data_IF_102436410640
#
_entry.id   IF_102436410640
#
_cell.length_a   1.000
_cell.length_b   1.000
_cell.length_c   1.000
_cell.angle_alpha   90.00
_cell.angle_beta   90.00
_cell.angle_gamma   90.00
#
_symmetry.space_group_name_H-M   'P 1'
#
loop_
_entity.id
_entity.type
_entity.pdbx_description
1 polymer ?
#
# COMPACT_ATOMS: atom_id res chain seq x y z
N UNK A 1 29.36 11.87 27.56
CA UNK A 1 27.76 11.59 28.45
C UNK A 1 27.10 12.60 28.02
N UNK A 2 27.33 14.39 27.48
CA UNK A 2 26.69 15.35 26.80
C UNK A 2 25.81 14.63 25.71
N UNK A 3 26.52 14.41 24.97
CA UNK A 3 26.08 14.12 23.47
C UNK A 3 24.96 13.28 23.60
N UNK A 4 25.55 11.75 24.67
CA UNK A 4 24.52 10.89 24.31
C UNK A 4 23.17 10.92 24.84
N UNK A 5 23.31 11.88 25.90
CA UNK A 5 21.65 12.21 26.80
C UNK A 5 21.04 13.02 25.40
N UNK A 6 21.97 14.25 24.67
CA UNK A 6 21.27 14.61 23.75
C UNK A 6 20.88 13.76 22.55
N UNK A 7 21.38 12.80 22.43
CA UNK A 7 21.12 11.87 20.77
C UNK A 7 19.49 10.78 21.26
N UNK A 8 19.73 10.78 22.71
CA UNK A 8 18.89 10.23 23.83
C UNK A 8 17.50 10.75 23.58
N UNK A 9 17.30 11.92 24.34
CA UNK A 9 16.59 13.25 24.10
C UNK A 9 15.64 13.57 22.67
N UNK A 10 16.63 13.30 21.34
CA UNK A 10 16.13 13.77 20.03
C UNK A 10 15.54 12.40 19.37
N UNK A 11 15.94 11.28 20.05
CA UNK A 11 15.24 10.29 19.43
C UNK A 11 14.14 9.95 19.99
N UNK A 12 14.20 9.97 21.48
CA UNK A 12 12.52 10.13 22.04
C UNK A 12 11.41 11.10 21.69
N UNK A 13 12.04 12.60 21.38
CA UNK A 13 11.07 13.39 20.66
C UNK A 13 10.25 12.97 19.34
N UNK A 14 11.51 12.79 19.04
CA UNK A 14 11.05 12.52 17.25
C UNK A 14 10.21 10.98 16.87
N UNK A 15 10.51 9.96 18.32
CA UNK A 15 9.40 8.63 18.34
C UNK A 15 7.90 9.61 19.22
N UNK A 16 7.90 10.73 19.90
CA UNK A 16 6.86 11.37 20.08
C UNK A 16 6.25 11.64 18.57
N UNK A 17 7.03 13.01 17.83
CA UNK A 17 6.41 13.31 17.04
C UNK A 17 6.18 12.41 15.81
N UNK A 18 6.70 11.36 15.15
CA UNK A 18 5.70 10.27 14.53
C UNK A 18 4.40 9.14 15.25
N UNK A 19 4.52 9.76 16.67
CA UNK A 19 3.07 8.97 17.08
C UNK A 19 1.91 9.84 17.04
N UNK A 20 2.61 11.47 17.16
CA UNK A 20 1.38 12.43 17.48
C UNK A 20 1.49 12.91 15.80
N UNK A 21 2.15 12.38 14.74
CA UNK A 21 1.38 12.86 13.12
C UNK A 21 0.43 11.90 13.27
N UNK A 22 0.19 10.81 13.24
CA UNK A 22 -0.67 9.59 13.55
C UNK A 22 -1.86 9.60 14.28
N UNK A 23 -1.48 10.32 15.41
CA UNK A 23 -2.41 10.75 16.08
C UNK A 23 -3.62 11.76 15.38
N UNK A 24 -2.72 12.62 15.10
CA UNK A 24 -3.69 13.64 14.15
C UNK A 24 -4.19 13.04 12.81
N UNK A 25 -3.57 12.28 12.01
CA UNK A 25 -4.64 11.51 11.02
C UNK A 25 -6.07 10.87 11.87
N UNK A 26 -6.16 9.94 13.11
CA UNK A 26 -6.66 9.61 13.94
C UNK A 26 -7.95 10.78 14.26
N UNK A 27 -7.51 11.74 14.90
CA UNK A 27 -8.26 13.02 14.93
C UNK A 27 -9.00 13.51 13.78
N UNK A 28 -8.42 13.51 12.59
CA UNK A 28 -8.73 14.04 11.50
C UNK A 28 -9.60 13.02 10.78
N UNK A 29 -9.62 11.57 10.61
CA UNK A 29 -10.33 10.79 10.41
C UNK A 29 -12.12 10.58 10.76
N UNK A 30 -12.25 11.03 12.31
CA UNK A 30 -12.88 11.27 13.00
C UNK A 30 -14.21 12.54 12.53
N UNK A 31 -13.10 13.29 12.40
CA UNK A 31 -14.31 14.54 11.48
C UNK A 31 -14.83 14.24 9.88
N UNK A 32 -14.21 13.57 9.19
CA UNK A 32 -14.52 12.64 8.22
C UNK A 32 -15.23 11.30 7.90
N UNK A 33 -15.51 11.28 9.02
CA UNK A 33 -16.53 10.17 9.18
C UNK A 33 -15.90 8.18 9.20
N UNK A 34 -14.55 8.92 9.34
CA UNK A 34 -14.12 7.68 8.63
C UNK A 34 -13.93 6.13 10.14
N UNK A 35 -14.31 5.35 9.71
CA UNK A 35 -14.20 4.24 11.18
C UNK A 35 -13.09 3.12 11.16
N UNK A 36 -12.46 3.91 12.13
CA UNK A 36 -10.61 2.98 12.31
C UNK A 36 -11.34 1.35 13.04
N UNK A 37 -10.63 0.42 12.14
CA UNK A 37 -10.08 -0.75 12.22
C UNK A 37 -8.96 -1.28 12.96
N UNK A 38 -7.85 0.01 12.31
CA UNK A 38 -6.18 -0.72 12.81
C UNK A 38 -5.56 0.72 12.84
N UNK A 39 -4.89 0.80 13.87
CA UNK A 39 -4.01 1.79 14.17
C UNK A 39 -2.20 1.24 14.86
N UNK A 40 -1.44 1.42 14.11
CA UNK A 40 -0.50 0.84 14.52
C UNK A 40 0.62 2.07 14.34
N UNK A 41 1.45 2.27 15.70
CA UNK A 41 2.48 2.70 15.54
C UNK A 41 3.49 1.88 16.10
N UNK A 42 4.75 1.48 15.65
CA UNK A 42 6.31 0.85 15.81
C UNK A 42 6.46 1.65 17.60
N UNK A 43 6.39 0.62 18.61
CA UNK A 43 6.20 -0.64 18.84
C UNK A 43 4.88 -0.98 19.00
N UNK A 44 4.08 -0.30 19.20
CA UNK A 44 2.34 -0.82 19.67
C UNK A 44 1.60 -0.42 18.20
N UNK A 45 0.76 -1.96 18.63
CA UNK A 45 -0.55 -2.14 17.25
C UNK A 45 -1.88 -1.83 18.25
N UNK A 46 -2.26 -0.91 17.93
CA UNK A 46 -3.93 -1.12 18.40
C UNK A 46 -4.94 -1.42 17.57
N UNK A 47 -5.24 -2.61 17.76
CA UNK A 47 -6.74 -3.62 16.52
C UNK A 47 -7.76 -3.83 16.93
N UNK A 48 -8.63 -3.76 15.55
CA UNK A 48 -9.87 -3.61 16.58
C UNK A 48 -10.44 -5.56 15.88
N UNK A 49 -10.29 -6.95 16.96
CA UNK A 49 -10.54 -7.46 16.62
C UNK A 49 -11.86 -8.22 17.35
N UNK A 50 -13.23 -9.09 16.58
CA UNK A 50 -13.83 -8.91 16.83
C UNK A 50 -14.67 -8.23 17.91
N UNK A 51 -14.91 -6.86 17.16
CA UNK A 51 -15.18 -5.38 17.92
C UNK A 51 -14.99 -5.08 19.66
N UNK A 52 -13.63 -5.72 20.03
CA UNK A 52 -12.88 -5.38 21.10
C UNK A 52 -11.68 -4.65 20.41
N UNK A 53 -11.17 -3.75 21.34
CA UNK A 53 -9.59 -3.37 21.04
C UNK A 53 -8.65 -4.24 21.48
N UNK A 54 -7.56 -4.44 20.97
CA UNK A 54 -6.62 -4.87 21.67
C UNK A 54 -5.18 -4.35 21.55
N UNK A 55 -4.70 -4.03 22.62
CA UNK A 55 -2.76 -3.55 22.09
C UNK A 55 -2.15 -4.74 22.17
N UNK A 56 -1.20 -4.69 21.23
CA UNK A 56 -0.32 -5.81 21.05
C UNK A 56 1.25 -4.76 20.96
N UNK A 57 2.12 -5.56 21.17
CA UNK A 57 3.84 -5.15 20.99
C UNK A 57 3.86 -5.85 19.84
N UNK A 58 4.15 -5.18 18.67
CA UNK A 58 4.86 -5.82 17.58
C UNK A 58 6.45 -6.41 17.56
N UNK A 59 6.38 -7.73 17.31
CA UNK A 59 7.44 -8.22 17.72
C UNK A 59 8.59 -8.07 16.55
N UNK A 60 8.01 -7.19 15.59
CA UNK A 60 9.33 -6.94 14.74
C UNK A 60 9.02 -5.55 14.17
N UNK A 61 10.18 -4.76 14.04
CA UNK A 61 10.16 -3.11 13.06
C UNK A 61 9.51 -3.89 11.58
N UNK A 62 9.05 -3.13 11.17
CA UNK A 62 8.74 -2.84 9.80
C UNK A 62 9.87 -2.41 8.81
N UNK A 63 10.70 -2.61 8.13
CA UNK A 63 11.72 -1.96 7.47
C UNK A 63 11.08 -0.81 6.62
N UNK A 64 9.48 -1.03 6.22
CA UNK A 64 8.71 -0.70 5.50
C UNK A 64 8.39 0.63 5.95
N UNK A 65 7.31 0.54 7.29
CA UNK A 65 6.26 1.63 7.82
C UNK A 65 6.52 1.75 9.18
N UNK A 66 6.74 2.96 9.64
CA UNK A 66 6.94 3.29 11.36
C UNK A 66 5.29 3.47 12.03
N UNK A 67 4.41 3.04 11.11
CA UNK A 67 3.14 3.51 11.34
C UNK A 67 2.44 3.20 10.49
N UNK A 68 0.61 3.17 10.74
CA UNK A 68 -0.18 2.22 9.76
C UNK A 68 -1.80 2.98 10.08
N UNK A 69 -2.77 3.55 9.45
CA UNK A 69 -4.49 3.18 9.74
C UNK A 69 -5.02 2.51 8.68
N UNK A 70 -6.12 1.58 8.86
CA UNK A 70 -7.09 1.28 8.09
C UNK A 70 -8.24 1.61 8.80
N UNK A 71 -9.22 1.25 8.19
CA UNK A 71 -11.18 1.24 7.64
C UNK A 71 -11.96 0.47 7.74
N UNK A 72 -13.36 0.73 8.23
CA UNK A 72 -14.44 0.19 7.81
C UNK A 72 -14.46 0.56 6.05
N UNK A 73 -14.88 -0.53 5.10
CA UNK A 73 -15.15 -0.03 3.84
C UNK A 73 -16.40 0.89 4.39
N UNK A 74 -16.10 1.67 2.86
CA UNK A 74 -17.13 2.72 2.61
C UNK A 74 -17.86 2.66 1.69
N UNK A 75 -19.32 2.88 1.74
CA UNK A 75 -20.45 2.79 0.55
C UNK A 75 -20.06 4.11 -0.11
N UNK A 76 -20.02 3.75 -1.42
CA UNK A 76 -20.67 4.22 -2.84
C UNK A 76 -21.81 4.30 -3.09
N UNK A 77 -22.53 5.17 -3.54
CA UNK A 77 -23.87 4.81 -4.08
C UNK A 77 -24.33 5.88 -5.49
N UNK A 78 -23.20 6.30 -5.95
CA UNK A 78 -23.16 7.74 -6.97
C UNK A 78 -21.55 7.74 -7.18
N UNK A 79 -21.18 7.87 -8.55
CA UNK A 79 -19.84 8.33 -9.09
C UNK A 79 -19.87 10.25 -8.13
N UNK A 80 -20.60 10.73 -7.56
CA UNK A 80 -20.54 11.84 -6.87
C UNK A 80 -20.12 11.50 -5.71
N UNK A 81 -20.32 10.60 -4.85
CA UNK A 81 -19.79 10.13 -3.83
C UNK A 81 -18.55 9.98 -4.09
N UNK A 82 -17.67 9.34 -4.89
CA UNK A 82 -16.38 8.93 -5.57
C UNK A 82 -15.85 10.28 -4.91
N UNK A 83 -16.11 11.29 -5.59
CA UNK A 83 -15.47 12.83 -5.99
C UNK A 83 -15.65 13.32 -4.62
N UNK A 84 -16.36 13.25 -3.99
CA UNK A 84 -16.75 13.75 -2.39
C UNK A 84 -15.43 13.15 -1.81
N UNK A 85 -15.66 11.60 -1.36
CA UNK A 85 -14.80 10.99 -0.88
C UNK A 85 -12.93 11.07 -1.04
N UNK A 86 -12.89 11.38 -2.48
CA UNK A 86 -11.70 11.76 -3.07
C UNK A 86 -11.31 12.77 -2.09
N UNK A 87 -12.20 13.62 -1.82
CA UNK A 87 -11.63 15.33 -1.46
C UNK A 87 -10.89 15.32 -0.34
N UNK A 88 -12.56 14.49 0.21
CA UNK A 88 -12.02 14.22 1.93
C UNK A 88 -10.92 13.88 2.66
N UNK A 89 -10.57 12.34 1.47
CA UNK A 89 -9.42 11.78 1.63
C UNK A 89 -7.85 12.38 1.40
N UNK A 90 -8.26 13.30 0.57
CA UNK A 90 -6.85 14.44 0.66
C UNK A 90 -6.83 15.39 1.66
N UNK A 91 -7.94 16.05 1.79
CA UNK A 91 -7.88 16.49 3.84
C UNK A 91 -7.17 15.89 4.54
N UNK A 92 -7.91 14.81 5.24
CA UNK A 92 -7.40 13.12 5.56
C UNK A 92 -5.39 13.53 5.74
N UNK A 93 -4.97 12.96 4.13
CA UNK A 93 -3.73 13.08 3.90
C UNK A 93 -3.23 14.30 4.15
N UNK A 94 -3.34 15.75 4.13
CA UNK A 94 -2.51 16.77 4.34
C UNK A 94 -2.47 17.03 5.91
N UNK A 95 -2.94 16.41 6.22
CA UNK A 95 -3.50 16.54 8.07
C UNK A 95 -2.01 16.16 9.12
N UNK A 96 -1.50 15.21 8.69
CA UNK A 96 -0.26 14.89 8.84
C UNK A 96 1.26 16.18 8.33
N UNK A 97 1.78 15.93 7.14
CA UNK A 97 2.37 16.61 6.66
C UNK A 97 2.20 18.48 7.40
N UNK A 98 0.64 18.91 7.57
CA UNK A 98 0.80 20.12 7.92
C UNK A 98 1.49 19.90 9.58
N UNK A 99 0.83 19.15 10.50
CA UNK A 99 0.97 19.14 12.02
C UNK A 99 2.94 18.98 12.08
N UNK A 100 3.26 17.82 10.88
CA UNK A 100 5.12 17.96 10.84
C UNK A 100 5.77 19.07 10.42
N UNK A 101 5.43 20.05 9.43
CA UNK A 101 5.35 21.51 9.35
C UNK A 101 5.64 21.87 10.48
N UNK A 102 4.40 22.49 11.31
CA UNK A 102 4.47 22.93 12.51
C UNK A 102 5.43 22.44 13.24
N UNK A 103 5.37 21.56 13.95
CA UNK A 103 6.38 20.92 14.45
C UNK A 103 7.71 21.40 14.35
N UNK A 104 8.08 21.22 12.91
CA UNK A 104 9.41 21.34 12.57
C UNK A 104 9.46 23.21 13.02
N UNK A 105 8.52 24.41 12.54
CA UNK A 105 8.72 25.63 12.77
C UNK A 105 8.81 25.76 14.38
N UNK A 106 7.84 25.45 15.63
CA UNK A 106 8.02 25.10 16.69
C UNK A 106 9.05 25.07 17.37
N UNK A 107 9.39 23.98 17.46
CA UNK A 107 10.99 23.17 18.14
C UNK A 107 11.70 23.98 17.78
N UNK A 108 12.34 24.57 16.01
CA UNK A 108 13.45 24.91 15.76
C UNK A 108 13.31 26.62 16.32
N UNK A 109 12.51 26.98 16.30
CA UNK A 109 12.09 28.74 16.63
C UNK A 109 12.24 28.75 17.94
N UNK A 110 12.05 27.47 19.04
CA UNK A 110 12.28 27.73 20.31
C UNK A 110 13.76 26.92 20.33
N UNK A 111 14.14 25.99 19.93
CA UNK A 111 15.66 25.49 20.27
C UNK A 111 16.94 26.87 19.46
N UNK A 112 16.43 27.87 18.75
CA UNK A 112 17.23 28.79 18.33
C UNK A 112 17.36 30.01 19.00
N UNK A 113 16.65 30.66 19.83
CA UNK A 113 15.82 31.73 20.95
C UNK A 113 16.44 31.24 22.16
N UNK A 114 16.30 29.98 22.80
CA UNK A 114 17.26 29.71 23.91
C UNK A 114 17.95 28.39 23.86
N UNK A 115 19.35 29.13 24.51
CA UNK A 115 20.54 28.45 23.97
C UNK A 115 20.42 27.17 24.88
N UNK A 116 19.55 26.98 25.53
CA UNK A 116 19.52 25.78 26.88
C UNK A 116 18.76 25.11 26.23
N UNK A 117 17.91 25.09 25.07
CA UNK A 117 17.29 24.22 24.08
C UNK A 117 17.39 23.79 22.73
N UNK A 118 18.96 23.94 22.44
CA UNK A 118 19.09 24.18 21.32
C UNK A 118 19.32 22.47 20.68
N UNK A 119 19.06 21.46 21.60
CA UNK A 119 18.93 20.18 21.19
C UNK A 119 17.49 20.21 20.38
N UNK A 120 16.57 20.82 20.90
CA UNK A 120 15.08 21.13 19.67
C UNK A 120 15.41 21.46 18.31
N UNK A 121 16.29 22.29 18.16
CA UNK A 121 17.11 23.02 16.75
C UNK A 121 17.02 21.53 16.04
N UNK A 122 18.53 21.06 16.48
CA UNK A 122 18.57 19.67 16.38
C UNK A 122 17.76 18.72 15.72
N UNK A 123 16.78 18.39 16.70
CA UNK A 123 15.67 17.29 16.58
C UNK A 123 14.50 17.82 15.48
N UNK A 124 14.33 19.63 15.22
CA UNK A 124 13.48 19.58 14.43
C UNK A 124 14.47 19.67 13.02
N UNK A 125 15.91 19.55 12.81
CA UNK A 125 16.65 19.53 11.76
C UNK A 125 15.93 17.84 10.67
N UNK A 126 16.31 16.98 12.16
CA UNK A 126 15.95 15.57 11.66
C UNK A 126 14.53 15.20 11.20
N UNK A 127 13.93 15.94 12.36
CA UNK A 127 12.79 15.36 11.86
C UNK A 127 12.10 15.97 10.66
N UNK A 128 12.51 17.32 10.32
CA UNK A 128 12.31 17.82 9.10
C UNK A 128 12.79 17.13 7.81
N UNK A 129 14.02 16.05 7.77
CA UNK A 129 14.74 15.67 6.47
C UNK A 129 13.85 14.40 7.01
N UNK A 130 13.26 13.88 7.70
CA UNK A 130 12.46 12.70 7.89
C UNK A 130 11.02 12.43 7.38
N UNK A 131 10.38 13.84 7.19
CA UNK A 131 9.22 13.74 7.32
C UNK A 131 8.64 14.50 5.47
N UNK A 132 10.06 15.17 5.19
CA UNK A 132 10.05 15.71 3.57
C UNK A 132 10.34 13.92 2.98
N UNK A 133 11.05 12.63 3.42
CA UNK A 133 11.04 12.43 2.33
C UNK A 133 9.82 11.27 3.00
N UNK A 134 9.19 10.94 3.82
CA UNK A 134 7.76 10.29 4.20
C UNK A 134 6.98 11.05 3.38
N UNK A 135 6.94 11.97 3.09
CA UNK A 135 5.96 13.42 1.98
C UNK A 135 5.63 12.76 0.88
N UNK A 136 7.44 12.88 0.08
CA UNK A 136 6.85 11.95 -1.13
C UNK A 136 6.74 11.00 -1.53
N UNK A 137 7.02 10.07 -0.31
CA UNK A 137 6.77 8.44 -0.21
C UNK A 137 5.22 8.04 0.05
N UNK A 138 4.97 8.71 0.76
CA UNK A 138 3.46 8.65 1.31
C UNK A 138 2.05 9.50 1.16
N UNK A 139 2.33 10.43 2.57
CA UNK A 139 1.05 10.88 2.43
C UNK A 139 1.14 12.34 1.74
N UNK A 140 1.80 12.72 1.30
CA UNK A 140 1.96 14.06 -0.31
C UNK A 140 1.99 13.47 -1.35
N UNK A 141 2.58 11.98 -1.74
CA UNK A 141 2.46 11.35 -3.14
C UNK A 141 0.75 11.19 -3.23
N UNK A 142 0.06 10.74 -2.62
CA UNK A 142 -1.49 10.56 -2.13
C UNK A 142 -2.22 11.84 -2.28
N UNK A 143 -2.16 12.97 -1.45
CA UNK A 143 -2.73 14.23 -1.35
C UNK A 143 -2.79 14.59 -2.74
N UNK A 144 -1.45 15.05 -3.34
CA UNK A 144 -1.22 16.03 -4.29
C UNK A 144 -1.23 14.91 -5.75
N UNK A 145 -0.57 13.87 -5.26
CA UNK A 145 -1.04 12.99 -6.78
C UNK A 145 -2.19 12.69 -6.83
N UNK A 146 -2.85 11.73 -6.14
CA UNK A 146 -4.66 11.72 -6.70
C UNK A 146 -5.37 12.77 -7.08
N UNK A 147 -4.97 14.20 -7.04
CA UNK A 147 -5.13 15.66 -7.72
C UNK A 147 -4.87 15.23 -9.11
N UNK A 148 -3.14 14.79 -9.49
CA UNK A 148 -2.50 14.79 -10.74
C UNK A 148 -2.83 13.57 -11.83
N UNK A 149 -2.91 12.53 -10.98
CA UNK A 149 -3.00 11.37 -11.57
C UNK A 149 -4.42 10.43 -10.89
N UNK A 150 -4.85 10.36 -11.67
CA UNK A 150 -6.84 9.75 -11.97
C UNK A 150 -5.91 7.82 -10.95
N UNK A 151 -5.09 7.35 -11.57
CA UNK A 151 -4.51 6.22 -11.27
C UNK A 151 -4.11 6.26 -9.58
N UNK A 152 -3.71 7.08 -9.08
CA UNK A 152 -3.27 7.05 -7.88
C UNK A 152 -4.71 7.64 -7.31
N UNK A 153 -5.48 8.65 -7.50
CA UNK A 153 -6.86 8.74 -7.57
C UNK A 153 -7.73 7.02 -7.00
N UNK A 154 -7.70 6.60 -8.26
CA UNK A 154 -8.24 5.26 -7.76
C UNK A 154 -7.36 4.47 -7.07
N UNK A 155 -6.57 3.92 -6.54
CA UNK A 155 -5.81 3.37 -5.62
C UNK A 155 -6.04 4.16 -4.33
N UNK A 156 -5.86 4.96 -3.94
CA UNK A 156 -6.72 5.87 -2.99
C UNK A 156 -8.00 5.27 -2.52
N UNK A 157 -9.26 5.88 -3.27
CA UNK A 157 -10.45 5.29 -3.32
C UNK A 157 -10.54 4.33 -2.74
N UNK A 158 -9.66 3.28 -3.87
CA UNK A 158 -9.85 1.66 -3.18
C UNK A 158 -9.15 1.18 -2.21
N UNK A 159 -8.74 2.06 -1.57
CA UNK A 159 -7.91 1.26 -0.20
C UNK A 159 -9.13 1.52 0.59
N UNK A 160 -9.78 2.68 1.01
CA UNK A 160 -10.56 2.82 1.72
C UNK A 160 -12.70 2.44 1.41
N UNK A 161 -12.52 1.87 0.06
CA UNK A 161 -13.79 1.07 -0.10
C UNK A 161 -13.55 -0.18 -0.49
N UNK A 162 -13.13 -1.11 -1.43
CA UNK A 162 -12.94 -1.96 -1.94
C UNK A 162 -11.89 -2.77 -0.99
N UNK A 163 -10.77 -2.37 0.09
CA UNK A 163 -9.87 -2.75 0.65
C UNK A 163 -10.14 -2.48 2.15
N UNK A 164 -11.36 -1.80 2.67
CA UNK A 164 -11.67 -1.56 3.36
C UNK A 164 -12.17 -2.67 4.59
N UNK A 165 -12.60 -2.83 5.82
CA UNK A 165 -12.62 -4.33 6.38
C UNK A 165 -14.27 -3.85 6.39
N UNK A 166 -14.92 -5.33 5.79
CA UNK A 166 -16.08 -5.79 5.91
C UNK A 166 -16.75 -5.91 4.47
N UNK A 167 -18.01 -5.88 4.21
CA UNK A 167 -18.68 -6.71 3.18
C UNK A 167 -18.78 -5.39 2.34
N UNK A 168 -18.10 -5.53 0.72
CA UNK A 168 -18.49 -4.36 0.07
C UNK A 168 -19.80 -4.33 -0.65
N UNK A 169 -20.21 -3.41 -0.81
CA UNK A 169 -21.78 -3.44 -1.63
C UNK A 169 -21.82 -3.83 -2.87
N UNK A 170 -22.18 -4.02 -3.64
CA UNK A 170 -22.48 -4.36 -5.11
C UNK A 170 -22.12 -2.66 -5.85
N UNK A 171 -22.92 -2.11 -5.38
CA UNK A 171 -23.22 -0.54 -5.97
C UNK A 171 -21.39 -0.09 -5.92
N UNK A 172 -20.97 -0.21 -4.69
CA UNK A 172 -19.78 0.24 -4.53
C UNK A 172 -18.85 -0.50 -5.37
N UNK A 173 -18.77 -1.73 -5.83
CA UNK A 173 -17.94 -2.37 -6.94
C UNK A 173 -18.14 -2.54 -8.22
N UNK A 174 -20.14 -1.71 -8.44
CA UNK A 174 -19.83 -1.38 -9.80
C UNK A 174 -19.39 -0.13 -10.33
N UNK A 175 -19.56 1.12 -8.90
CA UNK A 175 -18.91 2.46 -9.61
C UNK A 175 -17.27 2.07 -9.29
N UNK A 176 -16.53 1.34 -8.55
CA UNK A 176 -14.95 1.16 -8.92
C UNK A 176 -14.60 0.56 -10.28
N UNK A 177 -15.44 -0.15 -10.64
CA UNK A 177 -15.47 -0.99 -11.76
C UNK A 177 -15.48 0.18 -13.06
N UNK A 178 -16.27 0.86 -12.56
CA UNK A 178 -16.77 1.83 -13.84
C UNK A 178 -15.47 2.84 -13.91
N UNK A 179 -15.25 3.10 -12.85
CA UNK A 179 -13.60 3.90 -12.53
C UNK A 179 -12.69 3.30 -13.00
N UNK A 180 -12.46 2.13 -12.70
CA UNK A 180 -11.27 1.20 -13.68
C UNK A 180 -10.51 1.54 -14.87
N UNK A 181 -12.09 1.48 -15.51
CA UNK A 181 -12.42 1.26 -16.52
C UNK A 181 -12.22 2.74 -17.71
N UNK A 182 -12.52 3.78 -16.61
CA UNK A 182 -12.53 5.24 -17.15
C UNK A 182 -11.01 5.13 -16.87
N UNK A 183 -10.54 4.92 -16.16
CA UNK A 183 -9.16 5.48 -15.97
C UNK A 183 -8.08 4.52 -16.97
N UNK A 184 -8.22 3.23 -17.02
CA UNK A 184 -7.78 2.38 -18.06
C UNK A 184 -8.07 3.13 -19.92
N UNK A 185 -8.96 3.48 -20.33
CA UNK A 185 -8.42 3.75 -21.22
C UNK A 185 -8.41 5.40 -21.47
N UNK A 186 -7.40 5.69 -20.76
CA UNK A 186 -6.78 6.77 -20.88
C UNK A 186 -5.17 7.05 -20.69
N UNK A 187 -4.55 5.18 -20.55
CA UNK A 187 -3.20 5.14 -20.18
C UNK A 187 -2.99 4.60 -21.87
N UNK A 188 -1.64 5.31 -21.80
CA UNK A 188 -1.17 4.79 -22.98
C UNK A 188 0.15 3.91 -22.58
N UNK A 189 0.54 2.61 -22.96
CA UNK A 189 1.55 1.31 -22.98
C UNK A 189 2.34 1.95 -24.01
N UNK A 190 3.76 2.25 -23.61
CA UNK A 190 4.63 2.16 -23.80
C UNK A 190 5.69 1.18 -23.32
N UNK A 191 7.07 0.96 -23.96
CA UNK A 191 7.78 -0.28 -23.61
C UNK A 191 8.47 0.01 -22.27
N UNK A 192 9.09 -0.16 -21.36
CA UNK A 192 9.96 0.38 -20.26
C UNK A 192 10.71 1.18 -20.48
N UNK A 193 10.33 2.30 -19.91
CA UNK A 193 11.67 4.03 -19.71
C UNK A 193 12.22 4.20 -18.83
N UNK A 194 13.79 3.85 -18.01
CA UNK A 194 13.66 4.49 -17.24
C UNK A 194 13.68 5.99 -16.62
N UNK A 195 13.69 6.55 -17.84
CA UNK A 195 13.81 8.34 -17.90
C UNK A 195 11.62 8.34 -17.42
N UNK A 196 11.28 7.63 -17.68
CA UNK A 196 9.65 7.56 -17.19
C UNK A 196 8.90 7.02 -16.26
N UNK A 197 10.41 6.34 -15.00
CA UNK A 197 9.58 5.47 -14.09
C UNK A 197 8.03 5.96 -13.19
N UNK A 198 8.36 7.13 -13.20
CA UNK A 198 6.51 7.50 -12.35
C UNK A 198 5.56 7.12 -13.46
N UNK A 199 5.53 7.13 -14.13
CA UNK A 199 3.80 6.33 -15.40
C UNK A 199 4.44 5.33 -15.28
N UNK A 200 5.14 4.07 -15.06
CA UNK A 200 5.49 3.36 -15.04
C UNK A 200 5.03 2.99 -13.53
N UNK A 201 5.69 3.18 -12.59
CA UNK A 201 5.38 2.57 -11.15
C UNK A 201 3.74 2.51 -10.75
N UNK A 202 2.93 4.10 -11.32
CA UNK A 202 2.02 4.09 -11.49
C UNK A 202 0.79 3.54 -12.36
N UNK A 203 1.00 2.91 -13.18
CA UNK A 203 0.80 1.63 -13.99
C UNK A 203 0.98 0.26 -13.33
N UNK A 204 1.94 -0.04 -12.87
CA UNK A 204 2.75 -0.84 -12.29
C UNK A 204 1.48 -1.55 -10.90
N UNK A 205 0.93 -0.15 -10.36
CA UNK A 205 0.51 -0.65 -8.94
C UNK A 205 -1.19 -0.36 -9.15
N UNK A 206 -1.67 0.38 -10.31
CA UNK A 206 -2.78 0.01 -10.29
C UNK A 206 -3.53 -1.09 -10.92
N UNK A 207 -2.31 -1.37 -12.09
CA UNK A 207 -3.17 -2.33 -12.63
C UNK A 207 -2.97 -3.66 -11.83
N UNK A 208 -1.55 -3.76 -10.78
CA UNK A 208 -1.40 -4.67 -10.12
C UNK A 208 -2.96 -5.16 -9.02
N UNK A 209 -3.32 -3.82 -8.31
CA UNK A 209 -4.03 -3.53 -7.24
C UNK A 209 -5.32 -3.94 -8.24
N UNK A 210 -5.63 -3.39 -9.37
CA UNK A 210 -7.10 -4.21 -10.18
C UNK A 210 -7.24 -5.57 -10.03
N UNK A 211 -6.19 -6.19 -10.46
CA UNK A 211 -5.97 -7.66 -11.11
C UNK A 211 -6.42 -8.27 -9.44
N UNK A 212 -5.81 -7.59 -8.23
CA UNK A 212 -6.08 -8.64 -7.14
C UNK A 212 -7.45 -8.16 -6.94
N UNK A 213 -8.16 -7.05 -6.92
CA UNK A 213 -9.41 -6.67 -6.53
C UNK A 213 -10.57 -7.51 -7.48
N UNK A 214 -10.17 -8.19 -8.94
CA UNK A 214 -10.86 -8.47 -9.49
C UNK A 214 -10.68 -10.07 -9.30
N UNK A 215 -9.88 -10.51 -8.75
CA UNK A 215 -9.77 -12.20 -8.38
C UNK A 215 -10.40 -12.41 -7.24
N UNK A 216 -10.38 -11.17 -6.28
CA UNK A 216 -11.52 -11.08 -5.13
C UNK A 216 -12.67 -10.91 -5.35
N UNK A 217 -12.98 -10.18 -6.56
CA UNK A 217 -14.39 -10.31 -6.85
C UNK A 217 -14.81 -9.07 -6.51
N UNK A 218 -14.34 -8.25 -6.10
CA UNK A 218 -14.47 -6.76 -5.79
C UNK A 218 -14.63 -5.83 -6.86
N UNK A 219 -13.96 -5.96 -8.09
CA UNK A 219 -14.01 -5.25 -9.57
C UNK A 219 -14.80 -6.58 -10.09
N UNK A 220 -15.39 -6.07 -10.84
CA UNK A 220 -16.99 -7.06 -11.79
C UNK A 220 -15.94 -7.37 -12.97
N UNK A 221 -15.33 -6.49 -13.60
CA UNK A 221 -14.96 -6.26 -14.84
C UNK A 221 -13.18 -6.07 -14.94
N UNK A 222 -12.58 -6.11 -15.66
CA UNK A 222 -11.35 -6.24 -16.27
C UNK A 222 -11.48 -5.41 -17.67
N UNK A 223 -10.53 -4.15 -17.26
CA UNK A 223 -10.21 -3.68 -19.27
C UNK A 223 -9.07 -4.55 -19.61
N UNK A 224 -9.54 -4.62 -20.86
CA UNK A 224 -8.43 -5.14 -21.51
C UNK A 224 -6.55 -5.21 -21.63
N UNK A 225 -6.30 -4.02 -21.59
CA UNK A 225 -5.46 -3.12 -21.21
C UNK A 225 -5.01 -3.67 -19.83
N UNK A 226 -5.36 -4.22 -18.99
CA UNK A 226 -4.69 -5.03 -18.00
C UNK A 226 -4.22 -5.85 -18.47
N UNK A 227 -4.09 -7.23 -19.25
CA UNK A 227 -3.77 -7.94 -19.47
C UNK A 227 -2.40 -7.76 -20.63
N UNK A 228 -2.93 -6.58 -21.50
CA UNK A 228 -2.14 -6.09 -22.38
C UNK A 228 -0.32 -5.48 -21.46
N UNK A 229 -0.88 -5.01 -20.53
CA UNK A 229 0.64 -4.17 -19.60
C UNK A 229 1.11 -5.63 -18.86
N UNK A 230 0.36 -6.53 -18.62
CA UNK A 230 1.34 -7.37 -17.48
C UNK A 230 1.45 -8.47 -18.20
N UNK A 231 1.21 -8.38 -19.91
CA UNK A 231 2.23 -8.87 -20.84
C UNK A 231 3.45 -8.65 -21.42
N UNK A 232 3.53 -7.14 -21.46
CA UNK A 232 4.72 -6.14 -21.68
C UNK A 232 5.71 -5.93 -20.71
N UNK A 233 4.88 -6.32 -19.29
CA UNK A 233 5.99 -6.38 -18.33
C UNK A 233 6.61 -7.79 -17.89
N UNK A 234 6.40 -8.97 -18.68
CA UNK A 234 6.87 -10.03 -18.94
C UNK A 234 8.26 -9.39 -20.57
N UNK A 235 7.91 -9.11 -21.66
CA UNK A 235 8.79 -8.83 -22.34
C UNK A 235 9.60 -8.03 -22.07
N UNK A 236 9.89 -7.26 -21.06
CA UNK A 236 10.69 -5.96 -20.96
C UNK A 236 11.29 -6.22 -19.60
N UNK A 237 10.97 -7.49 -19.04
CA UNK A 237 11.44 -8.28 -17.62
C UNK A 237 12.74 -7.40 -17.50
N UNK A 238 13.86 -8.27 -19.00
CA UNK A 238 14.86 -7.57 -18.86
C UNK A 238 15.89 -6.83 -18.73
N UNK A 239 14.90 -5.82 -19.66
CA UNK A 239 15.41 -4.28 -19.57
C UNK A 239 15.24 -3.43 -18.29
N UNK A 240 13.96 -4.11 -17.36
CA UNK A 240 13.75 -3.37 -16.34
C UNK A 240 15.04 -4.02 -15.20
N UNK A 241 15.69 -5.27 -15.34
CA UNK A 241 16.64 -5.49 -14.52
C UNK A 241 17.85 -4.91 -15.16
N UNK A 242 18.28 -4.64 -16.09
CA UNK A 242 18.91 -3.77 -16.72
C UNK A 242 19.02 -2.28 -16.04
N UNK A 243 17.93 -1.94 -16.19
CA UNK A 243 17.99 -0.33 -16.20
C UNK A 243 17.78 0.24 -14.58
N UNK A 244 16.82 -0.72 -14.21
CA UNK A 244 16.47 -0.22 -13.04
C UNK A 244 15.87 -1.89 -12.14
N UNK A 245 16.97 -2.18 -12.11
CA UNK A 245 16.82 -3.57 -10.86
C UNK A 245 15.95 -3.50 -9.29
N UNK A 246 15.99 -2.46 -8.71
CA UNK A 246 15.43 -1.78 -7.63
C UNK A 246 13.95 -2.45 -8.20
N UNK A 247 12.98 -2.40 -9.03
CA UNK A 247 11.73 -2.45 -9.37
C UNK A 247 11.51 -4.19 -9.60
N UNK A 248 12.31 -4.86 -9.95
CA UNK A 248 12.31 -6.49 -10.32
C UNK A 248 11.17 -6.81 -8.68
N UNK A 249 11.61 -6.91 -7.44
CA UNK A 249 10.41 -7.49 -6.57
C UNK A 249 9.29 -7.18 -6.97
N UNK A 250 8.68 -6.03 -7.06
CA UNK A 250 7.38 -5.50 -7.68
C UNK A 250 6.87 -5.86 -8.66
N UNK A 251 7.63 -5.89 -10.19
CA UNK A 251 7.35 -6.51 -11.43
C UNK A 251 7.41 -7.99 -11.17
N UNK A 252 8.11 -9.22 -10.35
CA UNK A 252 7.85 -10.03 -9.79
C UNK A 252 6.43 -10.29 -9.76
N UNK A 253 6.32 -9.60 -8.41
CA UNK A 253 4.98 -10.03 -7.65
C UNK A 253 3.84 -9.83 -8.74
N UNK A 254 3.95 -8.77 -9.31
CA UNK A 254 2.30 -8.30 -10.67
C UNK A 254 2.54 -9.44 -11.56
N UNK A 255 3.36 -10.11 -11.89
CA UNK A 255 3.41 -10.61 -12.60
C UNK A 255 3.10 -12.37 -12.41
N UNK A 256 3.44 -12.54 -11.32
CA UNK A 256 3.17 -14.11 -10.52
C UNK A 256 1.80 -13.63 -9.79
N UNK A 257 0.90 -12.58 -10.05
CA UNK A 257 -0.49 -12.46 -9.48
C UNK A 257 -1.16 -12.83 -10.98
N UNK A 258 -0.50 -12.17 -12.29
CA UNK A 258 -0.94 -12.35 -13.70
C UNK A 258 -1.19 -13.56 -14.02
N UNK A 259 0.26 -14.81 -13.86
CA UNK A 259 0.44 -15.95 -13.92
C UNK A 259 -0.69 -17.27 -13.17
N UNK A 260 -1.08 -16.76 -11.97
CA UNK A 260 -2.43 -16.98 -11.36
C UNK A 260 -3.58 -16.91 -11.55
N UNK A 261 -3.80 -15.59 -12.10
CA UNK A 261 -5.10 -15.71 -13.07
C UNK A 261 -5.54 -16.40 -14.06
N UNK A 262 -4.06 -16.25 -14.91
CA UNK A 262 -4.53 -17.23 -15.98
C UNK A 262 -4.48 -18.36 -15.77
N UNK A 263 -3.65 -18.92 -14.83
CA UNK A 263 -3.96 -20.42 -14.30
C UNK A 263 -5.39 -20.53 -13.97
N UNK A 264 -5.56 -19.86 -13.03
CA UNK A 264 -7.43 -19.98 -12.72
C UNK A 264 -8.02 -19.75 -14.16
N UNK A 265 -8.37 -18.71 -14.93
CA UNK A 265 -9.32 -18.41 -16.14
C UNK A 265 -9.01 -20.22 -17.10
N UNK A 266 -7.66 -20.78 -17.27
CA UNK A 266 -7.49 -21.44 -17.53
C UNK A 266 -6.96 -22.54 -17.13
N UNK A 267 -7.41 -23.60 -16.62
CA UNK A 267 -6.94 -24.48 -15.99
C UNK A 267 -5.67 -25.54 -16.53
N UNK A 268 -5.18 -25.54 -17.63
CA UNK A 268 -3.96 -26.23 -18.27
C UNK A 268 -2.74 -24.93 -18.72
N UNK A 269 -3.35 -24.12 -18.17
CA UNK A 269 -1.90 -23.26 -18.45
C UNK A 269 -0.84 -23.14 -17.27
N UNK A 270 0.48 -23.32 -18.31
CA UNK A 270 1.54 -23.47 -17.65
C UNK A 270 2.68 -22.27 -18.22
N UNK A 271 2.81 -21.44 -17.11
CA UNK A 271 4.20 -20.48 -17.87
C UNK A 271 5.39 -21.33 -18.46
N UNK A 272 5.94 -20.29 -19.24
CA UNK A 272 7.52 -20.77 -20.07
C UNK A 272 8.68 -21.03 -18.68
N UNK A 273 9.16 -22.20 -18.70
CA UNK A 273 9.74 -22.43 -17.52
C UNK A 273 10.83 -21.55 -18.01
N UNK A 274 11.52 -21.06 -18.55
CA UNK A 274 12.74 -19.47 -18.66
C UNK A 274 12.13 -18.11 -18.17
N UNK A 275 10.50 -17.86 -18.54
CA UNK A 275 10.14 -16.89 -17.59
C UNK A 275 10.10 -16.98 -16.20
N UNK A 276 9.22 -18.20 -15.83
CA UNK A 276 9.09 -18.88 -14.68
C UNK A 276 9.99 -18.85 -13.66
N UNK A 277 11.57 -18.92 -14.12
CA UNK A 277 12.67 -19.16 -13.25
C UNK A 277 12.78 -17.86 -12.97
N UNK A 278 13.41 -17.06 -14.50
CA UNK A 278 13.41 -15.71 -13.84
C UNK A 278 12.73 -14.32 -13.14
N UNK A 279 11.42 -14.72 -12.84
CA UNK A 279 10.19 -13.79 -12.05
C UNK A 279 10.37 -15.07 -10.57
N UNK A 280 10.87 -15.61 -10.37
CA UNK A 280 11.17 -16.67 -9.30
C UNK A 280 11.91 -16.09 -8.41
N UNK A 281 13.37 -16.10 -9.04
CA UNK A 281 14.80 -15.37 -9.03
C UNK A 281 14.39 -14.11 -8.64
N UNK A 282 13.58 -13.05 -8.77
CA UNK A 282 13.50 -12.05 -8.97
C UNK A 282 12.38 -11.71 -7.73
N UNK A 283 11.82 -12.22 -7.44
CA UNK A 283 10.78 -12.76 -6.03
C UNK A 283 11.36 -12.30 -5.05
N UNK A 284 11.16 -11.22 -3.96
CA UNK A 284 12.39 -11.28 -2.53
C UNK A 284 11.21 -11.79 -1.77
N UNK A 285 10.02 -12.06 -1.78
CA UNK A 285 9.16 -12.98 -1.53
C UNK A 285 8.32 -14.13 -0.54
N UNK A 286 9.09 -14.75 0.16
CA UNK A 286 8.48 -16.32 0.61
C UNK A 286 7.53 -16.40 0.42
N UNK A 287 6.17 -15.48 0.54
CA UNK A 287 4.77 -16.08 0.20
C UNK A 287 4.52 -15.90 -1.09
N UNK A 288 5.07 -15.12 -1.85
CA UNK A 288 4.72 -15.10 -3.56
C UNK A 288 5.58 -16.45 -4.20
N UNK A 289 6.68 -16.53 -4.04
CA UNK A 289 7.28 -17.81 -4.30
C UNK A 289 6.45 -19.39 -3.82
N UNK A 290 5.90 -19.40 -2.63
CA UNK A 290 4.64 -20.42 -2.16
C UNK A 290 3.81 -20.42 -2.64
N UNK A 291 3.34 -19.64 -3.27
CA UNK A 291 2.05 -19.44 -4.43
C UNK A 291 2.02 -19.61 -5.53
N UNK A 292 3.38 -19.67 -6.16
CA UNK A 292 3.87 -20.28 -7.45
C UNK A 292 3.85 -21.82 -6.99
N UNK A 293 4.74 -22.54 -6.35
CA UNK A 293 4.51 -23.34 -5.80
C UNK A 293 3.17 -24.01 -5.76
N UNK A 294 2.23 -24.03 -4.65
CA UNK A 294 0.66 -24.12 -4.97
C UNK A 294 -0.13 -23.74 -6.04
N UNK A 295 0.46 -23.15 -7.33
CA UNK A 295 -0.32 -23.06 -7.88
C UNK A 295 -0.11 -23.76 -9.71
N UNK A 296 1.36 -24.18 -9.87
CA UNK A 296 2.03 -24.61 -11.10
C UNK A 296 2.80 -25.78 -10.30
N UNK A 297 2.89 -25.88 -9.46
CA UNK A 297 3.48 -28.08 -8.87
C UNK A 297 2.83 -28.61 -7.99
N UNK A 298 1.38 -28.16 -7.70
CA UNK A 298 0.99 -29.29 -6.73
C UNK A 298 1.19 -29.24 -5.38
N UNK A 299 2.04 -28.44 -5.04
CA UNK A 299 2.73 -28.02 -3.58
C UNK A 299 1.71 -27.93 -2.38
N UNK A 300 0.46 -29.08 -2.22
CA UNK A 300 -0.64 -28.25 -1.56
C UNK A 300 -0.76 -28.05 0.08
N UNK A 301 0.80 -28.76 0.11
CA UNK A 301 1.18 -28.58 1.91
C UNK A 301 1.51 -27.26 2.28
N UNK A 302 1.53 -26.24 1.05
CA UNK A 302 1.39 -24.38 1.29
C UNK A 302 0.10 -24.02 1.38
N UNK A 303 -0.99 -24.58 1.37
CA UNK A 303 -2.07 -24.42 1.76
C UNK A 303 -2.51 -23.61 2.77
N UNK A 304 -2.04 -24.27 4.10
CA UNK A 304 -2.00 -23.92 5.55
C UNK A 304 -1.34 -22.70 5.94
N UNK A 305 -0.13 -22.81 5.52
CA UNK A 305 1.50 -21.63 5.06
C UNK A 305 0.70 -20.50 4.53
N UNK A 306 -0.03 -20.49 3.51
CA UNK A 306 -0.56 -19.48 2.74
C UNK A 306 -1.97 -18.58 3.64
N UNK A 307 -2.38 -19.39 4.30
CA UNK A 307 -3.93 -19.05 4.49
C UNK A 307 -3.57 -18.58 6.14
N UNK A 308 -2.46 -18.27 6.32
CA UNK A 308 -1.63 -18.37 8.02
C UNK A 308 -1.33 -16.39 7.62
N UNK A 309 -2.47 -15.76 8.21
CA UNK A 309 -2.16 -14.28 8.00
C UNK A 309 -0.61 -13.63 8.79
N UNK A 310 -0.10 -14.65 9.63
CA UNK A 310 1.30 -14.23 10.06
C UNK A 310 2.68 -14.37 8.89
N UNK A 311 2.24 -15.32 7.88
CA UNK A 311 3.30 -15.40 6.52
C UNK A 311 2.31 -14.48 5.48
N UNK A 312 1.84 -13.79 5.50
CA UNK A 312 1.37 -12.79 4.54
C UNK A 312 2.59 -11.84 4.42
N UNK A 313 2.52 -11.18 3.39
CA UNK A 313 3.07 -9.72 3.29
C UNK A 313 2.30 -8.76 4.20
N UNK A 314 3.56 -7.83 5.02
CA UNK A 314 3.33 -7.14 6.34
C UNK A 314 1.84 -6.59 6.41
N UNK A 315 1.82 -5.80 5.23
CA UNK A 315 0.53 -4.74 4.48
C UNK A 315 -0.84 -5.74 4.77
N UNK A 316 -0.80 -7.01 4.87
CA UNK A 316 -1.83 -7.75 5.13
C UNK A 316 -1.90 -7.91 6.65
N UNK A 317 -0.84 -8.22 7.49
CA UNK A 317 -1.06 -8.58 8.90
C UNK A 317 -1.63 -7.56 9.49
N UNK A 318 -2.56 -8.46 9.84
CA UNK A 318 -3.97 -7.68 11.31
C UNK A 318 -4.92 -6.49 10.37
N UNK A 319 -4.98 -7.17 9.12
CA UNK A 319 -5.69 -6.23 8.49
C UNK A 319 -7.07 -6.81 7.69
N UNK A 320 -7.63 -7.36 8.14
CA UNK A 320 -8.85 -8.07 7.34
C UNK A 320 -8.82 -7.74 5.95
N UNK A 321 -9.14 -6.56 5.63
CA UNK A 321 -9.36 -5.49 4.42
C UNK A 321 -8.22 -6.14 3.36
N UNK A 322 -6.82 -6.35 3.42
CA UNK A 322 -6.08 -6.76 2.48
C UNK A 322 -5.92 -8.26 3.27
N UNK A 323 -6.01 -8.61 4.26
CA UNK A 323 -6.09 -10.18 3.58
C UNK A 323 -6.93 -10.70 3.05
N UNK A 324 -8.68 -10.30 2.78
CA UNK A 324 -9.15 -10.70 1.93
C UNK A 324 -8.52 -11.43 0.57
N UNK A 325 -8.00 -10.71 0.13
CA UNK A 325 -7.85 -10.80 -1.61
C UNK A 325 -6.62 -11.88 -1.26
N UNK A 326 -5.65 -11.87 -0.50
CA UNK A 326 -4.89 -13.17 -0.44
C UNK A 326 -5.54 -14.36 -0.33
N UNK A 327 -6.25 -14.71 0.90
CA UNK A 327 -7.20 -15.55 1.22
C UNK A 327 -8.04 -16.05 -0.08
N UNK A 328 -8.86 -15.18 -0.75
CA UNK A 328 -9.28 -15.38 -1.77
C UNK A 328 -8.76 -15.77 -3.44
N UNK A 329 -7.31 -15.36 -3.33
CA UNK A 329 -6.73 -15.82 -4.12
C UNK A 329 -6.34 -17.65 -3.81
N UNK A 330 -5.81 -18.00 -2.56
CA UNK A 330 -6.23 -19.13 -2.53
C UNK A 330 -7.02 -20.35 -2.42
N UNK A 331 -8.14 -19.62 -2.01
CA UNK A 331 -9.68 -20.37 -2.51
C UNK A 331 -9.44 -20.78 -3.80
N UNK A 332 -9.43 -20.17 -4.56
CA UNK A 332 -10.02 -19.83 -6.08
C UNK A 332 -9.09 -20.84 -6.30
N UNK A 333 -7.97 -21.61 -6.23
CA UNK A 333 -7.44 -23.45 -6.46
C UNK A 333 -8.55 -24.35 -6.13
N UNK A 334 -9.30 -24.53 -7.17
CA UNK A 334 -10.33 -25.43 -7.36
C UNK A 334 -9.40 -26.54 -7.29
N UNK A 335 -9.62 -27.90 -6.69
CA UNK A 335 -8.68 -28.81 -7.13
C UNK A 335 -9.43 -29.50 -8.66
#
# INVERSE_FOLDING_TARGET
MFYLIMLLKIALIEYILIFLHEFVHFIASLFIDLKCTFYYVFPFTLYKKNNRFKLQLSPRFEKSSTSRMHFESIKLTSNKDYDILLKRLKIFLWSGPIFDFLSFIILFCIGLCLPKYFFLTLTALVHFAITTLNFFNSDGKYAIGSKEDPRIAFDLVRDFTLCGSGKVSNRTKEIMTNRHIEVSSYIDFSEFDVHDLWNFLNNLSFYTNSLLSYINKDLLYLDESTESFLESLIQDFDKIQTYDYRQIPKTSISIILYFIFTKIQYKNFIPEENILNKIYSGCSSDYYKKLIGYYFYDEYIYKDYLLNEKNMPIINLNCPGYNKLLISLINKKSI
#
